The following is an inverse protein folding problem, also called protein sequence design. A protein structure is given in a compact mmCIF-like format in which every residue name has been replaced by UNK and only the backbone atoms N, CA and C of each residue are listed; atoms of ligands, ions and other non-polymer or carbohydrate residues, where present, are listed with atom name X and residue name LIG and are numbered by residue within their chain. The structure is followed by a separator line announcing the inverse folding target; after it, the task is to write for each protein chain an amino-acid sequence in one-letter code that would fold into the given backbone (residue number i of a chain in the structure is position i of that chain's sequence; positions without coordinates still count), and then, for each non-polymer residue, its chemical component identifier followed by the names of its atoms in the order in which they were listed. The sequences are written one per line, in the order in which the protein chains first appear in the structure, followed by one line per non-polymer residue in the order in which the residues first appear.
data_IF_003052566606
#
_entry.id   IF_003052566606
#
_cell.length_a   1.000
_cell.length_b   1.000
_cell.length_c   1.000
_cell.angle_alpha   90.00
_cell.angle_beta   90.00
_cell.angle_gamma   90.00
#
_symmetry.space_group_name_H-M   'P 1'
#
loop_
_entity.id
_entity.type
_entity.pdbx_description
1 polymer ?
#
# COMPACT_ATOMS: atom_id res chain seq x y z
N UNK A 1 -30.32 -40.97 11.58
CA UNK A 1 -29.13 -39.87 12.26
C UNK A 1 -28.51 -39.62 10.92
N UNK A 2 -28.73 -38.70 10.62
CA UNK A 2 -28.19 -37.74 8.88
C UNK A 2 -26.65 -37.00 9.73
N UNK A 3 -25.67 -38.60 9.01
CA UNK A 3 -24.13 -37.83 8.98
C UNK A 3 -24.33 -36.51 8.09
N UNK A 4 -23.42 -35.53 8.86
CA UNK A 4 -23.33 -34.21 8.52
C UNK A 4 -22.27 -34.43 7.85
N UNK A 5 -22.00 -34.21 6.09
CA UNK A 5 -20.67 -34.16 5.44
C UNK A 5 -19.63 -33.08 5.37
N UNK A 6 -18.43 -33.43 5.90
CA UNK A 6 -17.50 -32.50 5.31
C UNK A 6 -17.28 -31.24 5.80
N UNK A 7 -16.47 -31.40 6.98
CA UNK A 7 -15.60 -30.59 7.34
C UNK A 7 -14.48 -30.56 6.37
N UNK A 8 -13.47 -29.53 5.43
CA UNK A 8 -12.50 -29.61 5.16
C UNK A 8 -11.69 -29.47 5.99
N UNK A 9 -10.97 -30.62 6.59
CA UNK A 9 -9.54 -30.83 7.56
C UNK A 9 -8.59 -29.19 7.25
N UNK A 10 -8.98 -27.84 8.01
CA UNK A 10 -7.98 -26.64 7.48
C UNK A 10 -6.73 -27.34 7.76
N UNK A 11 -5.61 -26.84 6.72
CA UNK A 11 -4.72 -26.68 6.93
C UNK A 11 -3.75 -25.62 8.32
N UNK A 12 -2.73 -26.71 8.92
CA UNK A 12 -1.77 -26.13 9.88
C UNK A 12 -1.97 -24.51 9.60
N UNK A 13 -1.56 -24.34 8.48
CA UNK A 13 -1.09 -22.61 8.23
C UNK A 13 -2.55 -21.88 8.22
N UNK A 14 -3.67 -22.22 7.73
CA UNK A 14 -5.41 -22.07 7.85
C UNK A 14 -5.60 -21.81 9.56
N UNK A 15 -5.29 -22.59 9.96
CA UNK A 15 -5.71 -22.34 11.48
C UNK A 15 -5.03 -21.64 12.25
N UNK A 16 -3.68 -21.43 12.38
CA UNK A 16 -2.65 -20.42 12.54
C UNK A 16 -3.07 -18.88 12.29
N UNK A 17 -3.31 -19.20 10.54
CA UNK A 17 -3.81 -17.44 10.27
C UNK A 17 -5.20 -16.96 11.01
N UNK A 18 -6.03 -18.13 11.67
CA UNK A 18 -7.25 -17.81 11.50
C UNK A 18 -7.12 -17.12 12.91
N UNK A 19 -6.48 -17.94 14.34
CA UNK A 19 -5.91 -17.98 15.11
C UNK A 19 -5.65 -16.14 15.55
N UNK A 20 -4.71 -15.49 14.64
CA UNK A 20 -3.54 -14.78 14.47
C UNK A 20 -4.79 -13.78 14.36
N UNK A 21 -5.88 -14.08 13.55
CA UNK A 21 -6.69 -13.13 12.67
C UNK A 21 -7.57 -13.09 14.43
N UNK A 22 -8.08 -13.74 15.07
CA UNK A 22 -8.99 -13.95 16.01
C UNK A 22 -8.81 -12.68 17.38
N UNK A 23 -7.05 -13.29 17.69
CA UNK A 23 -6.15 -12.39 18.67
C UNK A 23 -5.64 -11.26 18.55
N UNK A 24 -6.01 -11.10 17.17
CA UNK A 24 -4.71 -9.62 16.96
C UNK A 24 -5.81 -8.36 17.23
N UNK A 25 -5.59 -7.68 17.97
CA UNK A 25 -6.59 -6.57 18.85
C UNK A 25 -6.81 -4.99 17.57
N UNK A 26 -5.99 -5.08 16.80
CA UNK A 26 -6.44 -4.58 15.27
C UNK A 26 -7.64 -4.82 14.45
N UNK A 27 -7.46 -5.87 14.67
CA UNK A 27 -9.43 -6.79 13.60
C UNK A 27 -10.27 -6.42 14.44
N UNK A 28 -10.23 -6.64 15.84
CA UNK A 28 -11.32 -6.42 16.95
C UNK A 28 -11.58 -5.11 16.81
N UNK A 29 -10.34 -3.98 16.88
CA UNK A 29 -10.63 -2.86 16.67
C UNK A 29 -11.28 -1.92 15.09
N UNK A 30 -10.51 -2.60 14.05
CA UNK A 30 -11.33 -2.65 12.73
C UNK A 30 -12.59 -2.78 12.21
N UNK A 31 -13.23 -4.29 12.83
CA UNK A 31 -14.36 -4.28 12.94
C UNK A 31 -15.73 -2.62 13.63
N UNK A 32 -14.77 -2.76 15.18
CA UNK A 32 -15.82 -1.77 15.87
C UNK A 32 -15.80 -0.64 14.88
N UNK A 33 -14.68 -0.28 15.23
CA UNK A 33 -14.92 1.54 14.26
C UNK A 33 -15.17 1.72 12.38
N UNK A 34 -15.66 0.65 12.06
CA UNK A 34 -16.26 0.05 10.66
C UNK A 34 -14.83 0.28 9.58
N UNK A 35 -13.60 -0.25 9.82
CA UNK A 35 -12.75 -0.08 8.66
C UNK A 35 -12.53 -1.63 8.47
N UNK A 36 -12.86 -1.74 6.56
CA UNK A 36 -12.20 -2.59 6.16
C UNK A 36 -11.43 -3.75 6.50
N UNK A 37 -10.26 -3.12 6.64
CA UNK A 37 -8.99 -4.47 7.45
C UNK A 37 -8.13 -3.38 8.57
N UNK A 38 -7.28 -4.15 9.01
CA UNK A 38 -6.67 -3.73 10.19
C UNK A 38 -6.13 -3.11 9.75
N UNK A 39 -4.98 -3.06 8.13
CA UNK A 39 -4.01 -2.59 7.48
C UNK A 39 -4.49 -1.12 6.87
N UNK A 40 -5.86 -0.79 7.86
CA UNK A 40 -5.81 1.14 8.14
C UNK A 40 -5.10 1.28 8.86
N UNK A 41 -5.48 1.03 10.07
CA UNK A 41 -4.14 1.58 10.98
C UNK A 41 -3.04 1.65 10.32
N UNK A 42 -2.21 0.98 9.95
CA UNK A 42 -0.81 1.05 9.66
C UNK A 42 -0.58 2.65 8.90
N UNK A 43 -1.61 2.94 7.83
CA UNK A 43 -1.75 3.83 7.58
C UNK A 43 -2.13 5.06 8.48
N UNK A 44 -3.54 4.80 9.20
CA UNK A 44 -3.55 5.49 10.54
C UNK A 44 -2.14 6.30 11.53
N UNK A 45 -1.46 5.52 11.28
CA UNK A 45 -0.62 5.59 12.46
C UNK A 45 0.43 6.39 11.97
N UNK A 46 1.00 5.64 10.72
CA UNK A 46 1.91 6.06 10.03
C UNK A 46 1.85 8.20 9.75
N UNK A 47 -0.03 8.18 9.11
CA UNK A 47 0.13 9.96 8.89
C UNK A 47 -0.47 10.34 10.00
N UNK A 48 -0.99 10.05 11.08
CA UNK A 48 -0.90 10.76 12.39
C UNK A 48 0.94 11.30 12.85
N UNK A 49 1.50 10.77 12.75
CA UNK A 49 2.89 11.29 12.85
C UNK A 49 3.39 11.88 11.89
N UNK A 50 3.26 11.53 10.12
CA UNK A 50 4.02 12.15 9.31
C UNK A 50 2.86 13.32 8.46
N UNK A 51 1.87 13.44 8.80
CA UNK A 51 1.09 14.52 8.13
C UNK A 51 0.90 14.41 6.67
N UNK A 52 0.98 13.03 5.74
CA UNK A 52 0.83 12.79 4.89
C UNK A 52 -0.64 13.12 3.86
N UNK A 53 -1.37 13.17 4.73
CA UNK A 53 -3.13 13.30 3.92
C UNK A 53 -3.61 14.69 4.53
N UNK A 54 -3.63 15.74 3.53
CA UNK A 54 -4.06 16.91 4.11
C UNK A 54 -5.71 16.90 3.13
N UNK A 55 -6.44 17.89 3.73
CA UNK A 55 -7.70 18.29 3.17
C UNK A 55 -7.23 18.03 1.22
N UNK A 56 -7.65 18.23 0.64
CA UNK A 56 -7.69 18.27 -0.98
C UNK A 56 -6.36 17.83 -1.31
N UNK A 57 -5.93 16.72 -1.01
CA UNK A 57 -4.59 15.64 -1.31
C UNK A 57 -4.49 14.83 -2.55
N UNK A 58 -4.33 14.68 -3.62
CA UNK A 58 -3.71 13.36 -4.44
C UNK A 58 -3.73 12.22 -4.35
N UNK A 59 -4.41 11.28 -4.14
CA UNK A 59 -3.49 10.10 -3.79
C UNK A 59 -3.68 9.51 -4.72
N UNK A 60 -2.81 8.51 -4.84
CA UNK A 60 -2.97 7.02 -5.69
C UNK A 60 -2.75 6.04 -4.59
N UNK A 61 -3.21 4.65 -4.52
CA UNK A 61 -2.99 3.88 -3.56
C UNK A 61 -3.16 2.82 -4.86
N UNK A 62 -1.76 1.91 -4.19
CA UNK A 62 -1.36 0.53 -5.38
C UNK A 62 -1.47 -0.62 -4.45
N UNK A 63 -2.75 -1.82 -4.58
CA UNK A 63 -2.55 -2.63 -4.01
C UNK A 63 -3.96 -2.46 -2.82
N UNK A 64 -4.72 -1.88 -3.26
CA UNK A 64 -5.97 -0.81 -2.40
C UNK A 64 -6.39 -2.02 -1.87
N UNK A 65 -7.09 -3.36 -2.58
CA UNK A 65 -7.99 -4.27 -1.87
C UNK A 65 -7.14 -4.65 -0.14
N UNK A 66 -8.33 -4.89 0.56
CA UNK A 66 -9.66 -4.43 0.28
C UNK A 66 -10.48 -3.28 0.76
N UNK A 67 -9.51 -2.22 0.69
CA UNK A 67 -9.79 -1.09 0.29
C UNK A 67 -9.23 -0.17 1.92
N UNK A 68 -8.68 -0.51 2.65
CA UNK A 68 -7.96 -0.20 4.33
C UNK A 68 -7.37 1.10 4.29
N UNK A 69 -6.62 1.28 2.73
CA UNK A 69 -5.65 2.58 3.24
C UNK A 69 -6.60 3.52 2.13
N UNK A 70 -7.29 3.48 1.59
CA UNK A 70 -8.23 4.56 0.40
C UNK A 70 -9.06 4.26 0.95
N UNK A 71 -9.58 3.60 2.44
CA UNK A 71 -10.81 4.15 2.97
C UNK A 71 -10.32 5.61 4.03
N UNK A 72 -8.92 5.37 4.54
CA UNK A 72 -8.58 6.22 5.48
C UNK A 72 -8.04 7.51 4.41
N UNK A 73 -7.59 7.31 3.13
CA UNK A 73 -6.86 8.25 2.32
C UNK A 73 -8.04 9.40 2.14
N UNK A 74 -9.30 8.34 1.66
CA UNK A 74 -10.69 9.19 1.79
C UNK A 74 -11.21 9.93 2.47
N UNK A 75 -11.11 9.59 3.89
CA UNK A 75 -11.62 10.31 4.69
C UNK A 75 -11.04 12.14 5.32
N UNK A 76 -9.62 11.20 5.07
CA UNK A 76 -8.95 12.75 5.89
C UNK A 76 -8.14 13.80 4.91
N UNK A 77 -8.43 12.90 2.71
CA UNK A 77 -8.04 14.36 1.99
C UNK A 77 -9.41 15.82 1.71
N UNK A 78 -10.84 14.37 1.85
CA UNK A 78 -11.92 15.08 2.18
C UNK A 78 -12.71 15.61 0.78
N UNK A 79 -13.75 15.76 0.61
CA UNK A 79 -14.63 16.16 -0.96
C UNK A 79 -13.67 16.92 -1.65
N UNK A 80 -12.51 17.67 -0.99
CA UNK A 80 -11.66 18.82 -2.14
C UNK A 80 -10.45 17.64 -2.80
N UNK A 81 -9.98 16.53 -2.09
CA UNK A 81 -9.02 15.98 -2.34
C UNK A 81 -9.63 14.27 -3.61
N UNK A 82 -8.98 13.77 -4.00
CA UNK A 82 -8.99 12.56 -4.94
C UNK A 82 -8.13 11.53 -4.25
N UNK A 83 -8.87 10.31 -4.63
CA UNK A 83 -8.00 8.82 -4.31
C UNK A 83 -8.37 8.09 -5.28
N UNK A 84 -6.96 7.75 -5.78
CA UNK A 84 -7.42 6.49 -7.10
C UNK A 84 -6.57 5.61 -6.83
N UNK A 85 -7.00 4.39 -6.85
CA UNK A 85 -7.18 2.88 -6.31
C UNK A 85 -6.63 2.01 -7.20
N UNK A 86 -5.98 1.49 -6.96
CA UNK A 86 -5.76 -0.38 -7.85
C UNK A 86 -5.54 -1.43 -7.18
N UNK A 87 -6.14 -2.81 -7.65
CA UNK A 87 -6.10 -3.64 -7.13
C UNK A 87 -5.99 -4.97 -8.28
N UNK A 88 -5.18 -6.25 -8.21
CA UNK A 88 -5.77 -7.27 -8.99
C UNK A 88 -7.07 -8.18 -8.73
N UNK A 89 -7.08 -7.79 -6.72
CA UNK A 89 -8.82 -7.89 -6.66
C UNK A 89 -9.69 -7.42 -6.69
N UNK A 90 -11.11 -7.59 -6.83
CA UNK A 90 -11.85 -6.68 -6.40
C UNK A 90 -12.42 -5.87 -4.89
N UNK A 91 -13.03 -4.74 -5.20
CA UNK A 91 -12.66 -3.84 -3.78
C UNK A 91 -14.45 -3.53 -3.98
N UNK A 92 -15.04 -3.99 -2.80
CA UNK A 92 -16.42 -2.96 -3.12
C UNK A 92 -16.46 -1.68 -3.12
N UNK A 93 -17.39 -0.38 -3.58
CA UNK A 93 -16.85 0.60 -3.79
C UNK A 93 -16.91 1.56 -2.15
N UNK A 94 -15.80 2.56 -2.47
CA UNK A 94 -15.73 3.34 -1.00
C UNK A 94 -16.28 4.69 -1.91
N UNK A 95 -16.93 5.74 -0.70
CA UNK A 95 -17.13 7.16 -1.45
C UNK A 95 -15.72 7.65 -1.41
N UNK A 96 -15.72 8.43 -2.48
CA UNK A 96 -14.36 9.17 -2.68
C UNK A 96 -13.13 8.77 -3.05
N UNK A 97 -13.64 7.43 -3.57
CA UNK A 97 -12.33 6.59 -4.52
C UNK A 97 -12.69 6.24 -5.77
N UNK A 98 -12.12 6.28 -6.85
CA UNK A 98 -11.60 5.82 -7.83
C UNK A 98 -11.33 4.45 -7.92
N UNK A 99 -11.69 3.22 -8.29
CA UNK A 99 -10.82 2.16 -8.30
C UNK A 99 -10.78 1.49 -9.84
N UNK A 100 -9.78 1.18 -10.00
CA UNK A 100 -9.45 0.43 -10.97
C UNK A 100 -8.73 -1.16 -10.55
N UNK A 101 -9.79 -1.90 -11.22
CA UNK A 101 -9.22 -3.46 -11.15
C UNK A 101 -8.61 -3.89 -12.50
N UNK A 102 -7.07 -3.48 -12.28
CA UNK A 102 -5.82 -4.01 -12.80
C UNK A 102 -4.70 -4.58 -12.22
N UNK A 103 -3.92 -5.39 -12.77
CA UNK A 103 -2.85 -5.45 -12.50
C UNK A 103 -1.83 -4.68 -12.72
N UNK A 104 -1.11 -3.97 -11.63
CA UNK A 104 -0.57 -2.64 -11.56
C UNK A 104 0.77 -2.99 -12.59
N UNK A 105 1.48 -4.48 -12.48
CA UNK A 105 2.21 -4.83 -13.59
C UNK A 105 1.91 -4.97 -14.61
N UNK A 106 0.72 -4.76 -15.39
CA UNK A 106 0.39 -5.18 -16.52
C UNK A 106 0.94 -3.38 -17.26
N UNK A 107 1.57 -3.55 -18.66
CA UNK A 107 1.98 -2.83 -19.43
C UNK A 107 1.26 -1.37 -19.58
N UNK A 108 -0.21 -1.67 -19.18
CA UNK A 108 -0.98 -0.56 -19.53
C UNK A 108 -1.40 0.46 -18.39
N UNK A 109 -1.28 -0.51 -17.11
CA UNK A 109 -1.99 0.37 -15.89
C UNK A 109 -1.52 1.73 -15.64
N UNK A 110 0.37 1.73 -15.82
CA UNK A 110 0.27 3.23 -15.47
C UNK A 110 -0.22 4.39 -16.22
N UNK A 111 -0.67 4.02 -17.61
CA UNK A 111 -1.13 4.51 -18.44
C UNK A 111 -2.49 5.20 -18.26
N UNK A 112 -2.95 3.87 -17.80
CA UNK A 112 -4.54 4.20 -17.51
C UNK A 112 -4.33 4.75 -16.28
N UNK A 113 -3.65 4.54 -14.97
CA UNK A 113 -3.47 5.25 -13.67
C UNK A 113 -3.44 7.05 -14.57
N UNK A 114 -2.51 7.57 -14.99
CA UNK A 114 -2.02 8.78 -15.53
C UNK A 114 -3.48 9.64 -16.01
N UNK A 115 -4.05 8.65 -17.10
CA UNK A 115 -5.32 9.21 -17.56
C UNK A 115 -6.19 9.26 -16.58
N UNK A 116 -6.21 8.45 -15.42
CA UNK A 116 -7.65 9.00 -14.73
C UNK A 116 -7.12 9.97 -13.64
N UNK A 117 -5.88 9.90 -13.15
CA UNK A 117 -5.89 10.83 -12.25
C UNK A 117 -5.25 12.08 -12.92
N UNK A 118 -5.21 12.63 -13.97
CA UNK A 118 -5.77 13.64 -14.61
C UNK A 118 -5.40 15.11 -14.34
N UNK A 119 -3.43 14.71 -14.09
CA UNK A 119 -2.93 15.87 -13.63
C UNK A 119 -1.74 14.94 -12.40
N UNK A 120 -0.75 15.69 -11.86
CA UNK A 120 0.13 15.11 -10.93
C UNK A 120 -0.77 14.77 -9.59
N UNK A 121 -0.06 13.86 -8.47
CA UNK A 121 -0.26 13.09 -7.20
C UNK A 121 0.76 14.13 -6.40
N UNK A 122 0.09 13.94 -5.28
CA UNK A 122 0.80 14.45 -4.20
C UNK A 122 1.23 13.57 -3.21
N UNK A 123 0.86 12.24 -3.29
CA UNK A 123 1.13 11.32 -2.26
C UNK A 123 1.35 9.74 -3.25
N UNK A 124 1.90 9.15 -3.43
CA UNK A 124 2.03 7.67 -3.88
C UNK A 124 2.00 6.82 -2.56
N UNK A 125 0.66 6.25 -2.45
CA UNK A 125 0.69 5.22 -1.00
C UNK A 125 1.05 3.63 -1.95
N UNK A 126 1.72 2.41 -1.81
CA UNK A 126 1.58 1.32 -1.97
C UNK A 126 2.41 0.36 -0.64
N UNK A 127 0.81 -0.55 -0.53
CA UNK A 127 0.49 -1.97 0.26
C UNK A 127 0.56 -3.13 -0.38
N UNK A 128 1.00 -3.42 -1.70
CA UNK A 128 1.18 -4.33 -2.77
C UNK A 128 1.91 -5.43 -1.64
N UNK A 129 1.70 -6.28 -2.05
CA UNK A 129 2.04 -7.82 -1.68
C UNK A 129 2.00 -8.64 -2.49
N UNK A 130 3.02 -9.43 -3.50
CA UNK A 130 2.87 -10.60 -3.65
C UNK A 130 2.48 -12.06 -2.96
N UNK A 131 1.51 -12.67 -3.60
CA UNK A 131 1.05 -13.96 -3.03
C UNK A 131 2.33 -14.92 -2.28
N UNK A 132 2.25 -15.13 -0.82
CA UNK A 132 3.17 -15.60 -0.34
C UNK A 132 3.54 -17.70 -1.14
N UNK A 133 4.43 -17.77 -1.68
CA UNK A 133 5.39 -18.83 -2.14
C UNK A 133 5.30 -20.06 -0.99
N UNK A 134 5.59 -19.37 -0.20
CA UNK A 134 6.26 -20.18 1.53
C UNK A 134 8.09 -20.36 1.64
N UNK A 135 8.26 -19.63 0.39
CA UNK A 135 9.80 -19.28 -0.23
C UNK A 135 10.32 -17.87 -0.14
N UNK A 136 11.25 -17.77 1.41
CA UNK A 136 11.01 -16.88 2.15
C UNK A 136 12.03 -16.01 0.43
N UNK A 137 12.92 -16.50 0.40
CA UNK A 137 13.94 -15.60 -0.63
C UNK A 137 12.94 -15.05 -1.64
N UNK A 138 12.00 -15.96 -2.45
CA UNK A 138 11.35 -15.58 -3.62
C UNK A 138 10.25 -14.68 -3.22
N UNK A 139 9.88 -14.76 -1.81
CA UNK A 139 8.98 -13.33 -1.60
C UNK A 139 9.35 -12.43 -1.28
N UNK A 140 10.74 -12.60 -0.73
CA UNK A 140 11.38 -11.04 -1.03
C UNK A 140 11.35 -10.60 -1.95
N UNK A 141 12.14 -10.81 -2.87
CA UNK A 141 12.16 -10.66 -4.11
C UNK A 141 10.95 -10.44 -4.92
N UNK A 142 10.32 -10.40 -5.37
CA UNK A 142 8.47 -10.16 -5.57
C UNK A 142 8.20 -9.13 -5.09
N UNK A 143 7.98 -9.28 -3.36
CA UNK A 143 7.84 -7.67 -2.87
C UNK A 143 8.64 -6.61 -3.40
N UNK A 144 10.20 -6.53 -3.22
CA UNK A 144 10.84 -5.50 -3.50
C UNK A 144 10.82 -4.95 -5.07
N UNK A 145 10.97 -6.22 -6.35
CA UNK A 145 10.27 -6.07 -7.10
C UNK A 145 8.63 -4.94 -7.60
N UNK A 146 7.74 -5.19 -6.23
CA UNK A 146 6.78 -4.45 -6.52
C UNK A 146 7.01 -2.92 -5.58
N UNK A 147 7.84 -2.88 -5.05
CA UNK A 147 8.40 -1.85 -4.46
C UNK A 147 9.03 -1.09 -5.62
N UNK A 148 10.31 -1.74 -6.58
CA UNK A 148 10.90 -1.03 -7.57
C UNK A 148 9.63 -0.44 -8.68
N UNK A 149 8.53 -1.16 -8.94
CA UNK A 149 7.89 -0.74 -9.59
C UNK A 149 6.83 0.83 -9.29
N UNK A 150 6.95 0.53 -7.78
CA UNK A 150 5.81 1.42 -7.50
C UNK A 150 6.58 2.79 -7.07
N UNK A 151 7.69 2.60 -7.07
CA UNK A 151 8.96 3.96 -7.00
C UNK A 151 8.89 4.67 -8.31
N UNK A 152 9.28 4.05 -9.24
CA UNK A 152 9.17 4.11 -11.10
C UNK A 152 8.11 5.07 -10.53
N UNK A 153 7.06 3.93 -10.79
CA UNK A 153 5.21 5.52 -11.18
C UNK A 153 5.69 6.45 -10.80
N UNK A 154 5.92 6.17 -9.09
CA UNK A 154 5.89 7.33 -8.37
C UNK A 154 6.60 8.56 -9.30
N UNK A 155 7.75 8.26 -9.58
CA UNK A 155 8.37 9.42 -10.31
C UNK A 155 7.68 10.28 -11.13
N UNK A 156 7.27 9.21 -11.98
CA UNK A 156 6.05 9.58 -13.09
C UNK A 156 5.46 10.84 -12.96
N UNK A 157 4.64 10.32 -11.98
CA UNK A 157 3.04 11.05 -10.96
C UNK A 157 3.30 12.56 -9.99
N UNK A 158 3.95 12.17 -9.27
CA UNK A 158 4.56 12.79 -7.82
C UNK A 158 4.28 14.21 -8.38
N UNK A 159 3.76 15.03 -8.48
CA UNK A 159 3.80 16.85 -7.92
C UNK A 159 5.67 17.01 -6.98
N UNK A 160 6.22 17.75 -7.70
CA UNK A 160 7.38 18.25 -6.68
C UNK A 160 6.41 18.99 -5.15
N UNK A 161 7.47 18.48 -4.27
CA UNK A 161 7.43 18.38 -2.82
C UNK A 161 5.96 17.22 -2.48
N UNK A 162 6.55 16.50 -3.36
CA UNK A 162 5.09 15.19 -3.03
C UNK A 162 5.77 13.65 -2.24
N UNK A 163 5.07 13.05 -2.38
CA UNK A 163 5.55 11.94 -0.94
C UNK A 163 5.32 10.39 -1.94
N UNK A 164 6.33 9.57 -1.24
CA UNK A 164 5.73 8.19 -1.63
C UNK A 164 6.14 7.32 -0.05
N UNK A 165 5.08 6.49 -0.52
CA UNK A 165 4.68 5.61 1.08
C UNK A 165 4.60 4.01 0.06
N UNK A 166 5.85 3.23 0.83
CA UNK A 166 5.36 1.53 -0.01
C UNK A 166 6.45 0.85 1.18
N UNK A 167 5.47 -0.77 1.18
CA UNK A 167 6.15 -1.65 1.93
C UNK A 167 7.19 -2.30 1.33
N UNK A 168 8.12 -2.53 2.35
CA UNK A 168 9.42 -3.09 2.11
C UNK A 168 9.51 -4.36 2.85
N UNK A 169 10.71 -5.38 2.75
CA UNK A 169 10.52 -6.35 3.60
C UNK A 169 12.22 -5.99 4.38
N UNK A 170 12.34 -6.21 5.09
CA UNK A 170 13.77 -6.16 6.13
C UNK A 170 14.35 -7.24 5.83
N UNK A 171 15.73 -6.91 5.01
CA UNK A 171 16.72 -8.09 4.20
C UNK A 171 17.41 -7.64 3.64
N UNK A 172 18.27 -6.26 3.23
CA UNK A 172 19.02 -5.90 2.73
C UNK A 172 19.27 -5.68 0.85
N UNK A 173 18.23 -5.59 0.06
CA UNK A 173 18.37 -5.93 -1.30
C UNK A 173 17.21 -4.39 -1.59
N UNK A 174 16.86 -3.86 -0.65
CA UNK A 174 16.38 -2.65 -0.89
C UNK A 174 17.28 -1.44 -0.93
N UNK A 175 18.87 -1.65 -0.67
CA UNK A 175 20.39 -0.90 -0.78
C UNK A 175 19.83 -0.01 -2.46
N UNK A 176 20.13 -0.38 -3.30
CA UNK A 176 19.41 0.07 -4.33
C UNK A 176 18.43 1.03 -4.90
N UNK A 177 17.14 0.67 -4.34
CA UNK A 177 16.04 1.21 -4.20
C UNK A 177 15.85 2.56 -3.42
N UNK A 178 16.71 2.26 -1.82
CA UNK A 178 16.88 3.33 -0.71
C UNK A 178 18.00 4.33 -1.39
N UNK A 179 18.42 4.53 -2.40
CA UNK A 179 19.60 4.72 -2.78
C UNK A 179 19.38 5.91 -4.31
N UNK A 180 18.12 5.44 -4.65
CA UNK A 180 17.30 6.30 -5.70
C UNK A 180 16.53 6.92 -5.29
N UNK A 181 15.76 6.79 -4.16
CA UNK A 181 14.59 7.26 -3.57
C UNK A 181 15.65 8.85 -2.85
N UNK A 182 16.82 8.22 -2.03
CA UNK A 182 17.57 9.82 -1.64
C UNK A 182 18.20 10.25 -2.51
N UNK A 183 18.30 10.04 -3.66
CA UNK A 183 18.61 11.14 -4.90
C UNK A 183 17.08 12.26 -5.19
N UNK A 184 16.27 10.98 -5.85
CA UNK A 184 15.16 12.15 -5.86
C UNK A 184 13.98 12.68 -4.99
N UNK A 185 14.43 12.35 -3.82
CA UNK A 185 13.52 13.06 -2.68
C UNK A 185 14.32 13.61 -0.93
N UNK A 186 13.95 14.84 -0.70
CA UNK A 186 14.34 15.42 0.35
C UNK A 186 14.73 14.38 1.57
N UNK A 187 14.01 13.65 1.64
CA UNK A 187 14.07 12.67 3.06
C UNK A 187 13.50 11.31 2.39
N UNK A 188 14.40 10.37 3.34
CA UNK A 188 13.85 8.90 3.18
C UNK A 188 13.94 8.25 4.44
N UNK A 189 12.74 7.64 5.59
CA UNK A 189 13.23 6.94 6.17
C UNK A 189 12.92 6.03 6.43
N UNK A 190 12.99 4.37 7.04
CA UNK A 190 12.28 3.51 7.33
C UNK A 190 11.45 3.78 8.68
N UNK A 191 10.10 3.04 8.07
CA UNK A 191 8.56 3.53 8.89
C UNK A 191 8.56 1.89 9.28
N UNK A 192 8.16 1.75 10.48
CA UNK A 192 7.24 0.58 11.22
C UNK A 192 6.48 0.83 12.14
N UNK A 193 5.10 1.30 11.67
CA UNK A 193 3.81 1.84 12.32
C UNK A 193 3.75 0.21 13.19
N UNK A 194 2.94 0.69 15.01
CA UNK A 194 2.93 -0.42 15.92
C UNK A 194 1.97 -1.22 15.07
N UNK A 195 0.98 -0.42 14.52
CA UNK A 195 -0.03 -1.27 13.93
C UNK A 195 0.80 -2.48 13.06
N UNK A 196 1.63 -2.80 12.70
CA UNK A 196 2.41 -3.56 12.02
C UNK A 196 2.92 -4.73 12.95
N UNK A 197 2.67 -6.08 12.86
CA UNK A 197 3.07 -7.12 13.75
C UNK A 197 4.67 -6.77 14.09
N UNK A 198 5.02 -7.24 15.64
CA UNK A 198 6.89 -7.21 15.94
C UNK A 198 7.15 -8.56 15.28
N UNK A 199 6.81 -9.32 14.71
CA UNK A 199 7.34 -10.43 14.61
C UNK A 199 7.11 -10.56 12.70
N UNK A 200 6.68 -9.70 12.20
CA UNK A 200 6.64 -9.76 10.96
C UNK A 200 7.92 -8.84 10.29
N UNK A 201 8.72 -9.03 9.57
CA UNK A 201 10.00 -8.69 8.48
C UNK A 201 9.29 -7.00 7.72
N UNK A 202 8.05 -6.97 7.79
CA UNK A 202 7.36 -5.63 7.07
C UNK A 202 7.70 -4.69 7.49
N UNK A 203 8.32 -3.81 6.65
CA UNK A 203 8.80 -2.28 6.75
C UNK A 203 7.92 -1.50 6.12
N UNK A 204 8.02 -0.19 6.13
CA UNK A 204 7.90 0.72 5.25
C UNK A 204 8.97 2.19 4.86
N UNK A 205 9.46 2.43 3.49
CA UNK A 205 10.03 3.08 3.05
C UNK A 205 9.52 4.76 2.93
N UNK A 206 9.15 5.47 3.80
CA UNK A 206 8.90 7.19 3.32
C UNK A 206 9.47 7.98 2.80
N UNK A 207 9.18 8.02 1.62
CA UNK A 207 10.23 9.47 0.95
C UNK A 207 9.66 10.66 0.71
N UNK A 208 10.08 11.84 0.96
CA UNK A 208 9.15 13.29 1.27
C UNK A 208 10.42 14.11 0.52
N UNK A 209 9.29 15.05 -0.21
CA UNK A 209 9.93 16.07 -0.90
C UNK A 209 10.48 15.49 -2.35
N UNK A 210 9.52 15.43 -3.23
CA UNK A 210 9.96 15.06 -4.79
C UNK A 210 10.75 15.88 -4.81
N UNK A 211 11.94 16.14 -5.69
CA UNK A 211 12.75 17.04 -6.40
C UNK A 211 12.13 17.36 -7.68
N UNK A 212 10.86 16.58 -7.84
CA UNK A 212 10.80 16.68 -9.45
C UNK A 212 11.90 15.65 -10.52
N UNK A 213 11.23 14.88 -11.41
CA UNK A 213 12.41 14.43 -12.29
C UNK A 213 12.81 15.55 -13.18
N UNK A 214 14.30 15.49 -13.25
CA UNK A 214 15.05 16.24 -14.52
C UNK A 214 14.39 15.49 -15.32
N UNK A 215 13.74 16.58 -16.27
CA UNK A 215 13.19 16.05 -17.77
C UNK A 215 14.34 15.45 -18.41
N UNK A 216 14.14 14.24 -18.74
CA UNK A 216 15.54 13.54 -19.82
C UNK A 216 15.22 14.50 -20.67
N UNK A 217 16.98 14.95 -21.28
CA UNK A 217 17.18 15.63 -21.73
C UNK A 217 16.72 15.00 -23.59
N UNK A 218 15.57 15.96 -24.01
CA UNK A 218 14.96 15.53 -25.53
C UNK A 218 16.22 15.35 -26.67
#
# INVERSE_FOLDING_TARGET
MARLKGEKRRTLSSRTWLERQISDPYVARAKREGFRSRAAYKLVEIDDKYRLLKPGTRVVDLGAAPGGWSEVAARRVGEGGRVLAIDVLDMKPIAGVEFLKLDFLDNTAPHQLKALLGGQADLVLSDMAANATGHRQTDHLRIMALAEAAAHFAREVLAPGGSFLCKVLQGGTEAALLAELKRDFASVKHVKPPASRSDSAELYLLARGFRGGAAAPA
#
